data_IF_467602224479
#
_entry.id   IF_467602224479
#
_cell.length_a   1.000
_cell.length_b   1.000
_cell.length_c   1.000
_cell.angle_alpha   90.00
_cell.angle_beta   90.00
_cell.angle_gamma   90.00
#
_symmetry.space_group_name_H-M   'P 1'
#
loop_
_entity.id
_entity.type
_entity.pdbx_description
1 polymer ?
#
# COMPACT_ATOMS: atom_id res chain seq x y z
N UNK A 1 45.94 1.66 -13.61
CA UNK A 1 46.36 1.12 -12.17
C UNK A 1 45.08 1.08 -12.00
N UNK A 2 43.80 0.37 -12.03
CA UNK A 2 42.39 0.08 -11.50
C UNK A 2 42.64 0.23 -9.86
N UNK A 3 41.74 1.47 -9.11
CA UNK A 3 41.83 1.26 -8.05
C UNK A 3 40.60 0.48 -7.69
N UNK A 4 40.41 -0.70 -7.16
CA UNK A 4 39.73 -1.41 -6.78
C UNK A 4 38.55 -1.14 -5.99
N UNK A 5 37.37 -1.71 -6.19
CA UNK A 5 35.94 -1.76 -5.62
C UNK A 5 36.26 -1.40 -3.68
N UNK A 6 37.21 -1.94 -3.24
CA UNK A 6 37.25 -2.00 -2.33
C UNK A 6 37.82 -0.42 -1.33
N UNK A 7 38.95 -0.43 -2.56
CA UNK A 7 39.74 0.91 -1.40
C UNK A 7 38.74 2.33 -1.03
N UNK A 8 37.70 2.16 -2.16
CA UNK A 8 36.58 3.24 -2.01
C UNK A 8 35.34 3.00 -0.91
N UNK A 9 35.61 2.14 -0.55
CA UNK A 9 34.55 1.25 0.27
C UNK A 9 35.10 1.66 1.91
N UNK A 10 36.65 1.36 1.90
CA UNK A 10 37.27 1.49 3.07
C UNK A 10 37.34 2.87 3.39
N UNK A 11 37.59 3.94 2.26
CA UNK A 11 37.16 5.64 2.09
C UNK A 11 36.25 5.91 3.02
N UNK A 12 34.85 5.30 2.10
CA UNK A 12 33.74 6.41 2.61
C UNK A 12 33.37 5.42 4.30
N UNK A 13 33.59 4.24 4.50
CA UNK A 13 33.44 3.68 5.93
C UNK A 13 34.36 3.79 6.95
N UNK A 14 35.73 4.28 6.55
CA UNK A 14 36.84 4.02 7.64
C UNK A 14 37.29 5.32 7.26
N UNK A 15 37.29 6.43 6.29
CA UNK A 15 37.57 7.76 6.58
C UNK A 15 36.35 8.85 6.88
N UNK A 16 35.27 8.91 5.49
CA UNK A 16 34.27 9.96 5.77
C UNK A 16 33.05 9.54 6.59
N UNK A 17 32.78 8.72 7.28
CA UNK A 17 31.97 8.23 7.85
C UNK A 17 32.16 8.55 9.32
N UNK A 18 33.29 8.12 9.86
CA UNK A 18 34.22 8.67 11.32
C UNK A 18 34.11 10.10 11.23
N UNK A 19 34.59 10.64 9.76
CA UNK A 19 35.16 12.57 9.95
C UNK A 19 33.86 12.61 9.97
N UNK A 20 32.62 12.65 9.40
CA UNK A 20 31.46 13.00 9.98
C UNK A 20 30.64 12.75 11.15
N UNK A 21 30.41 11.59 11.83
CA UNK A 21 30.56 11.33 13.19
C UNK A 21 31.19 12.34 14.27
N UNK A 22 32.35 12.82 13.96
CA UNK A 22 33.20 13.71 14.89
C UNK A 22 32.55 15.24 14.55
N UNK A 23 32.31 15.41 13.39
CA UNK A 23 31.52 16.83 13.27
C UNK A 23 29.89 17.23 14.08
N UNK A 24 29.52 16.12 14.64
CA UNK A 24 28.35 15.75 14.94
C UNK A 24 28.28 17.19 16.13
N UNK A 25 27.27 18.22 16.25
CA UNK A 25 27.14 18.87 17.44
C UNK A 25 27.04 18.50 18.66
N UNK A 26 27.61 17.64 19.40
CA UNK A 26 27.29 17.05 20.54
C UNK A 26 27.18 17.89 21.65
N UNK A 27 28.48 18.98 21.71
CA UNK A 27 28.49 19.71 22.54
C UNK A 27 27.46 21.00 22.92
N UNK A 28 26.94 21.08 22.09
CA UNK A 28 26.01 22.14 21.95
C UNK A 28 24.42 20.77 22.57
N UNK A 29 24.23 19.62 22.01
CA UNK A 29 23.09 18.96 22.18
C UNK A 29 23.25 18.46 23.91
N UNK A 30 24.47 18.64 24.29
CA UNK A 30 24.55 18.10 25.64
C UNK A 30 25.16 19.24 26.87
N UNK A 31 24.98 20.64 25.90
CA UNK A 31 25.18 21.78 26.95
C UNK A 31 24.42 21.70 28.05
N UNK A 32 24.80 22.22 29.17
CA UNK A 32 24.33 22.57 30.42
C UNK A 32 22.85 22.77 30.26
N UNK A 33 22.86 23.90 29.70
CA UNK A 33 21.51 24.89 29.34
C UNK A 33 21.11 23.99 28.43
N UNK A 34 20.62 22.76 27.45
CA UNK A 34 20.17 22.29 26.91
C UNK A 34 19.29 21.09 27.68
N UNK A 35 20.41 20.62 28.41
CA UNK A 35 20.36 19.20 29.84
C UNK A 35 19.39 19.70 30.53
N UNK A 36 19.29 20.55 31.32
CA UNK A 36 18.32 21.08 31.87
C UNK A 36 16.86 21.54 31.51
N UNK A 37 16.88 22.44 30.28
CA UNK A 37 15.69 22.22 29.44
C UNK A 37 14.63 20.76 29.37
N UNK A 38 15.64 20.26 28.59
CA UNK A 38 14.80 18.91 28.47
C UNK A 38 14.76 17.64 29.28
N UNK A 39 15.73 18.11 30.53
CA UNK A 39 15.10 17.11 31.96
C UNK A 39 14.49 17.56 32.44
N UNK A 40 13.85 19.10 32.60
CA UNK A 40 12.94 19.91 33.51
C UNK A 40 11.48 19.88 32.29
N UNK A 41 11.54 19.52 30.79
CA UNK A 41 10.20 19.81 30.00
C UNK A 41 10.43 18.06 30.35
N UNK A 42 10.95 16.95 30.29
CA UNK A 42 10.74 15.76 30.26
C UNK A 42 10.83 15.06 31.89
N UNK A 43 10.43 15.19 33.14
CA UNK A 43 10.74 14.58 34.52
C UNK A 43 9.75 15.52 34.90
N UNK A 44 9.66 17.01 34.77
CA UNK A 44 9.17 18.00 35.68
C UNK A 44 10.19 17.71 37.09
N UNK A 45 9.99 18.84 37.81
CA UNK A 45 10.78 19.36 39.40
C UNK A 45 9.97 18.14 40.21
N UNK A 46 10.76 17.08 40.45
CA UNK A 46 10.46 16.11 41.30
C UNK A 46 11.72 16.13 42.37
N UNK A 47 11.66 16.16 43.31
CA UNK A 47 12.44 16.32 44.45
C UNK A 47 12.90 14.86 44.96
N UNK A 48 12.03 13.99 44.87
CA UNK A 48 12.14 12.49 45.39
C UNK A 48 12.17 11.44 44.23
N UNK A 49 13.08 11.94 42.93
CA UNK A 49 13.09 11.36 41.34
C UNK A 49 14.55 11.06 42.00
N UNK A 50 15.29 9.65 42.15
CA UNK A 50 16.66 9.26 42.02
C UNK A 50 17.30 9.28 40.69
N UNK A 51 16.66 9.32 39.66
CA UNK A 51 17.04 9.70 38.21
C UNK A 51 15.86 10.37 37.36
N UNK A 52 16.61 11.65 36.85
CA UNK A 52 15.75 11.95 35.47
C UNK A 52 15.23 11.04 34.26
N UNK A 53 14.68 10.00 34.69
CA UNK A 53 14.81 8.79 33.55
C UNK A 53 14.21 9.22 32.02
N UNK A 54 13.56 9.97 32.05
CA UNK A 54 12.30 10.39 30.60
C UNK A 54 13.41 11.62 29.91
N UNK A 55 14.36 12.03 31.12
CA UNK A 55 15.24 13.34 30.62
C UNK A 55 16.26 12.45 29.65
N UNK A 56 17.09 11.84 30.32
CA UNK A 56 18.19 10.86 29.75
C UNK A 56 17.85 10.00 28.72
N UNK A 57 16.83 9.74 28.70
CA UNK A 57 15.95 8.84 27.71
C UNK A 57 15.90 10.10 26.42
N UNK A 58 15.17 10.95 26.69
CA UNK A 58 14.97 12.16 25.37
C UNK A 58 16.50 12.72 24.79
N UNK A 59 17.40 12.85 25.61
CA UNK A 59 18.53 13.14 25.48
C UNK A 59 19.48 12.15 25.01
N UNK A 60 19.72 11.11 25.04
CA UNK A 60 20.00 9.94 23.98
C UNK A 60 19.34 9.69 23.01
N UNK A 61 18.14 9.62 22.42
CA UNK A 61 17.36 9.17 21.48
C UNK A 61 17.50 10.74 20.37
N UNK A 62 17.90 11.83 20.63
CA UNK A 62 17.92 13.39 20.34
C UNK A 62 19.68 13.08 19.68
N UNK A 63 20.43 12.91 20.66
CA UNK A 63 21.78 11.90 20.31
C UNK A 63 22.06 11.34 19.04
N UNK A 64 20.97 10.14 19.29
CA UNK A 64 20.93 8.92 18.39
C UNK A 64 20.71 9.21 16.67
N UNK A 65 19.27 10.71 16.96
CA UNK A 65 19.16 11.28 15.74
C UNK A 65 19.61 11.68 14.81
N UNK A 66 21.47 12.14 15.22
CA UNK A 66 22.05 13.19 14.63
C UNK A 66 22.83 11.53 13.91
N UNK A 67 23.08 10.45 13.94
CA UNK A 67 23.56 9.55 13.10
C UNK A 67 22.78 9.31 11.93
N UNK A 68 21.74 9.29 12.12
CA UNK A 68 20.75 8.92 11.06
C UNK A 68 21.60 9.88 9.45
N UNK A 69 21.78 11.48 9.20
CA UNK A 69 21.83 12.03 8.06
C UNK A 69 23.37 11.21 7.77
N UNK A 70 24.38 11.27 8.73
CA UNK A 70 25.75 10.42 8.20
C UNK A 70 25.51 9.20 7.65
N UNK A 71 24.48 8.13 7.90
CA UNK A 71 24.38 6.57 7.61
C UNK A 71 23.86 6.60 6.26
N UNK A 72 22.87 7.75 6.27
CA UNK A 72 21.95 8.02 5.03
C UNK A 72 22.87 8.28 4.10
N UNK A 73 23.78 8.88 3.87
CA UNK A 73 24.62 9.71 3.01
C UNK A 73 25.60 8.68 2.84
N UNK A 74 26.44 7.81 3.47
CA UNK A 74 27.31 6.82 3.77
C UNK A 74 26.95 5.40 2.47
N UNK A 75 25.39 5.51 2.50
CA UNK A 75 24.83 4.61 1.97
C UNK A 75 24.73 5.51 0.59
N UNK A 76 24.14 6.08 0.41
CA UNK A 76 23.72 6.91 -1.01
C UNK A 76 24.70 7.00 -1.84
N UNK A 77 26.25 7.34 -0.78
CA UNK A 77 27.14 7.58 -1.92
C UNK A 77 27.93 6.14 -2.86
N UNK A 78 27.63 4.89 -1.93
CA UNK A 78 27.79 3.71 -2.46
C UNK A 78 26.83 3.02 -3.51
N UNK A 79 25.54 3.64 -3.39
CA UNK A 79 24.63 3.27 -4.40
C UNK A 79 24.70 3.97 -5.98
N UNK A 80 24.96 5.15 -5.42
CA UNK A 80 25.55 6.43 -7.15
C UNK A 80 26.45 5.10 -7.52
N UNK A 81 26.99 4.56 -7.35
CA UNK A 81 28.38 4.02 -7.78
C UNK A 81 28.23 3.12 -9.20
N UNK A 82 26.98 2.84 -9.25
CA UNK A 82 26.45 1.98 -9.98
C UNK A 82 25.47 1.81 -11.09
N UNK A 83 25.68 3.20 -11.93
CA UNK A 83 24.59 3.48 -12.38
C UNK A 83 23.47 2.83 -13.27
N UNK A 84 24.43 1.27 -13.99
CA UNK A 84 24.03 0.68 -14.93
C UNK A 84 22.77 -0.16 -14.31
N UNK A 85 23.71 -0.47 -12.84
CA UNK A 85 23.08 -1.61 -11.92
C UNK A 85 21.65 -0.61 -11.80
N UNK A 86 21.98 0.38 -11.11
CA UNK A 86 20.38 1.30 -10.79
C UNK A 86 19.43 1.48 -11.74
N UNK A 87 19.60 1.44 -13.23
CA UNK A 87 19.05 1.48 -14.43
C UNK A 87 18.51 0.02 -14.56
N UNK A 88 19.43 -1.38 -14.26
CA UNK A 88 19.10 -2.23 -14.42
C UNK A 88 17.66 -2.76 -13.73
N UNK A 89 18.36 -2.37 -12.29
CA UNK A 89 17.32 -2.74 -11.03
C UNK A 89 15.96 -2.23 -11.45
N UNK A 90 16.02 -0.44 -11.56
CA UNK A 90 14.69 -0.11 -12.09
C UNK A 90 13.76 -0.42 -13.09
N UNK A 91 14.66 -1.19 -14.59
CA UNK A 91 14.06 -1.83 -15.50
C UNK A 91 13.12 -2.98 -14.90
N UNK A 92 13.78 -4.03 -13.92
CA UNK A 92 13.72 -5.10 -13.39
C UNK A 92 12.10 -5.00 -12.95
N UNK A 93 12.34 -3.97 -11.78
CA UNK A 93 11.28 -3.86 -10.82
C UNK A 93 9.93 -3.32 -11.66
N UNK A 94 10.08 -2.58 -12.73
CA UNK A 94 9.10 -1.61 -13.49
C UNK A 94 8.88 -3.17 -14.67
N UNK A 95 9.47 -4.08 -14.96
CA UNK A 95 8.68 -4.93 -15.99
C UNK A 95 8.07 -5.88 -14.98
N UNK A 96 8.49 -6.84 -13.50
CA UNK A 96 7.57 -7.41 -12.66
C UNK A 96 6.55 -6.76 -12.29
N UNK A 97 6.17 -4.74 -11.91
CA UNK A 97 5.09 -4.69 -11.90
C UNK A 97 4.14 -4.17 -13.10
N UNK A 98 4.59 -4.61 -13.96
CA UNK A 98 3.70 -4.74 -15.09
C UNK A 98 3.20 -5.77 -15.52
N UNK A 99 4.02 -7.06 -15.04
CA UNK A 99 3.96 -8.63 -15.35
C UNK A 99 2.47 -8.90 -14.02
N UNK A 100 2.59 -8.50 -13.62
CA UNK A 100 1.47 -8.71 -12.07
C UNK A 100 0.58 -8.27 -12.34
N UNK A 101 0.44 -6.91 -13.12
CA UNK A 101 -0.70 -6.05 -13.49
C UNK A 101 -1.41 -6.83 -14.43
N UNK A 102 -0.73 -7.47 -15.29
CA UNK A 102 -1.48 -8.15 -16.48
C UNK A 102 -2.20 -9.54 -15.68
N UNK A 103 -1.32 -10.13 -14.71
CA UNK A 103 -1.40 -11.48 -14.47
C UNK A 103 -3.16 -10.83 -13.49
N UNK A 104 -2.97 -9.97 -12.55
CA UNK A 104 -3.97 -9.44 -11.88
C UNK A 104 -5.61 -9.50 -12.46
N UNK A 105 -5.09 -8.95 -13.96
CA UNK A 105 -6.04 -8.42 -14.41
C UNK A 105 -6.54 -9.18 -14.98
N UNK A 106 -5.85 -10.31 -15.93
CA UNK A 106 -6.36 -12.01 -16.45
C UNK A 106 -7.47 -12.74 -15.17
N UNK A 107 -6.49 -12.75 -14.23
CA UNK A 107 -6.89 -13.35 -13.09
C UNK A 107 -8.97 -12.74 -12.79
N UNK A 108 -8.78 -11.41 -12.83
CA UNK A 108 -9.92 -11.00 -12.23
C UNK A 108 -10.95 -11.20 -13.39
N UNK A 109 -10.99 -11.24 -14.74
CA UNK A 109 -11.76 -11.15 -15.45
C UNK A 109 -12.35 -13.00 -15.98
N UNK A 110 -11.30 -13.69 -15.80
CA UNK A 110 -11.56 -15.25 -15.31
C UNK A 110 -12.28 -15.71 -14.29
N UNK A 111 -12.53 -14.51 -13.44
CA UNK A 111 -13.09 -15.04 -12.33
C UNK A 111 -14.42 -14.50 -12.69
N UNK A 112 -14.62 -13.19 -13.08
CA UNK A 112 -16.59 -12.40 -13.60
C UNK A 112 -16.55 -13.55 -14.61
N UNK A 113 -16.30 -14.30 -15.69
CA UNK A 113 -16.16 -15.27 -16.26
C UNK A 113 -16.77 -16.54 -15.62
N UNK A 114 -15.88 -16.94 -14.64
CA UNK A 114 -16.91 -18.10 -14.45
C UNK A 114 -17.88 -18.05 -13.48
N UNK A 115 -18.12 -17.14 -12.77
CA UNK A 115 -19.25 -16.65 -11.76
C UNK A 115 -20.71 -16.50 -12.97
N UNK A 116 -20.29 -15.51 -14.41
CA UNK A 116 -21.38 -15.76 -15.35
C UNK A 116 -21.90 -17.22 -15.82
N UNK A 117 -20.82 -17.91 -15.89
CA UNK A 117 -20.80 -19.54 -16.34
C UNK A 117 -21.79 -20.26 -15.13
N UNK A 118 -21.69 -19.57 -14.11
CA UNK A 118 -22.42 -20.34 -12.81
C UNK A 118 -24.66 -20.37 -12.95
N UNK A 119 -24.76 -19.16 -13.83
CA UNK A 119 -26.41 -18.86 -14.24
C UNK A 119 -26.59 -20.20 -14.75
N UNK A 120 -27.18 -20.83 -13.89
CA UNK A 120 -27.72 -22.47 -14.47
C UNK A 120 -29.30 -21.77 -14.58
N UNK A 121 -30.05 -22.97 -15.60
CA UNK A 121 -31.67 -22.89 -16.05
C UNK A 121 -31.87 -22.92 -14.19
N UNK A 122 -31.80 -23.58 -13.50
CA UNK A 122 -32.46 -23.67 -12.07
C UNK A 122 -32.34 -22.73 -11.24
N UNK A 123 -31.04 -21.79 -11.80
CA UNK A 123 -31.11 -20.13 -11.21
C UNK A 123 -32.52 -19.13 -11.58
N UNK A 124 -32.57 -19.45 -13.42
CA UNK A 124 -33.71 -18.70 -13.60
C UNK A 124 -35.00 -19.15 -13.41
N UNK A 125 -35.71 -20.45 -13.32
CA UNK A 125 -36.51 -20.86 -12.87
C UNK A 125 -37.03 -20.80 -11.12
N UNK A 126 -35.98 -19.97 -10.51
CA UNK A 126 -36.60 -19.75 -8.98
C UNK A 126 -36.83 -18.33 -8.91
N UNK A 127 -35.77 -16.97 -10.34
CA UNK A 127 -36.12 -16.05 -10.05
C UNK A 127 -37.58 -15.62 -10.48
N UNK A 128 -38.10 -15.94 -10.74
CA UNK A 128 -39.80 -15.45 -10.59
C UNK A 128 -40.52 -15.29 -10.12
N UNK A 129 -40.01 -16.38 -8.92
CA UNK A 129 -41.24 -17.36 -7.84
C UNK A 129 -40.32 -16.47 -6.73
N UNK A 130 -39.18 -15.66 -6.96
CA UNK A 130 -38.69 -15.36 -5.58
C UNK A 130 -39.31 -13.98 -6.00
N UNK A 131 -39.38 -13.32 -7.18
CA UNK A 131 -39.84 -12.00 -7.21
C UNK A 131 -41.21 -11.71 -7.47
N UNK A 132 -42.32 -12.88 -7.54
CA UNK A 132 -43.32 -12.62 -6.58
C UNK A 132 -43.78 -12.64 -5.23
N UNK A 133 -42.75 -13.43 -4.94
CA UNK A 133 -42.74 -13.45 -2.93
C UNK A 133 -42.64 -11.66 -2.16
N UNK A 134 -41.57 -11.62 -3.32
CA UNK A 134 -41.05 -10.07 -3.11
C UNK A 134 -42.39 -8.97 -3.00
N UNK A 135 -43.37 -8.78 -3.82
CA UNK A 135 -44.67 -8.47 -3.84
C UNK A 135 -46.10 -8.68 -4.41
N UNK A 136 -46.74 -9.00 -3.16
CA UNK A 136 -48.18 -9.26 -3.12
C UNK A 136 -48.94 -9.87 -3.82
N UNK A 137 -49.62 -11.12 -3.40
CA UNK A 137 -50.08 -12.45 -4.25
C UNK A 137 -51.04 -11.76 -5.20
N UNK A 138 -50.88 -12.25 -6.22
CA UNK A 138 -52.12 -11.88 -7.38
C UNK A 138 -52.12 -13.32 -7.66
N UNK A 139 -53.11 -14.18 -7.20
CA UNK A 139 -54.16 -15.44 -8.14
C UNK A 139 -53.88 -14.80 -9.44
N UNK A 140 -53.44 -15.39 -10.19
CA UNK A 140 -53.19 -15.93 -11.95
C UNK A 140 -52.74 -16.76 -12.03
N UNK A 141 -53.20 -18.29 -12.49
CA UNK A 141 -52.52 -19.24 -12.96
C UNK A 141 -52.90 -18.86 -14.67
N UNK A 142 -51.66 -18.52 -14.98
CA UNK A 142 -51.06 -18.44 -16.14
C UNK A 142 -50.77 -19.63 -17.03
N UNK A 143 -51.46 -19.88 -18.01
CA UNK A 143 -51.00 -21.50 -18.90
C UNK A 143 -49.71 -21.78 -19.12
N UNK A 144 -48.97 -22.93 -18.61
CA UNK A 144 -47.56 -23.23 -18.88
C UNK A 144 -47.12 -22.91 -20.34
N UNK A 145 -47.95 -22.89 -21.36
CA UNK A 145 -47.05 -22.22 -23.09
C UNK A 145 -47.01 -21.19 -22.68
N UNK A 146 -47.76 -19.68 -21.98
CA UNK A 146 -47.59 -18.08 -22.30
C UNK A 146 -46.37 -18.07 -21.05
N UNK A 147 -45.54 -18.83 -20.76
CA UNK A 147 -44.94 -18.55 -19.07
C UNK A 147 -43.57 -17.70 -19.98
N UNK A 148 -43.08 -17.63 -21.64
CA UNK A 148 -41.95 -17.21 -21.86
C UNK A 148 -42.86 -16.12 -23.35
N UNK A 149 -44.18 -15.68 -23.16
CA UNK A 149 -44.83 -14.92 -24.00
C UNK A 149 -44.38 -13.36 -23.88
N UNK A 150 -44.26 -12.69 -25.32
CA UNK A 150 -43.74 -11.82 -25.49
C UNK A 150 -44.11 -10.62 -24.19
N UNK A 151 -45.14 -10.77 -23.12
CA UNK A 151 -45.33 -9.64 -22.33
C UNK A 151 -44.11 -10.46 -21.17
N UNK A 152 -43.47 -11.83 -21.14
CA UNK A 152 -42.20 -11.91 -19.94
C UNK A 152 -41.08 -11.05 -19.71
N UNK A 153 -40.80 -11.34 -21.60
CA UNK A 153 -39.88 -10.11 -21.99
C UNK A 153 -39.92 -9.00 -21.92
N UNK A 154 -41.08 -8.20 -21.99
CA UNK A 154 -41.60 -6.94 -21.82
C UNK A 154 -41.15 -6.85 -20.03
N UNK A 155 -41.60 -7.77 -19.45
CA UNK A 155 -41.60 -7.57 -17.56
C UNK A 155 -40.09 -7.66 -17.44
N UNK A 156 -38.83 -8.34 -17.86
CA UNK A 156 -37.84 -8.59 -17.70
C UNK A 156 -36.89 -6.96 -17.74
N UNK A 157 -37.00 -6.89 -19.14
CA UNK A 157 -36.69 -5.55 -19.68
C UNK A 157 -37.29 -4.06 -19.01
N UNK A 158 -38.35 -4.30 -18.34
CA UNK A 158 -39.45 -2.97 -17.37
C UNK A 158 -38.50 -2.79 -16.33
N UNK A 159 -37.88 -3.68 -15.76
CA UNK A 159 -37.67 -3.34 -14.25
C UNK A 159 -35.80 -3.41 -13.79
N UNK A 160 -35.17 -2.72 -14.58
CA UNK A 160 -33.10 -2.77 -14.64
C UNK A 160 -32.99 -3.15 -13.19
N UNK A 161 -33.75 -2.31 -12.45
CA UNK A 161 -33.89 -1.84 -10.56
C UNK A 161 -33.29 -3.38 -9.85
N UNK A 162 -34.35 -4.34 -10.35
CA UNK A 162 -34.44 -5.42 -9.60
C UNK A 162 -33.63 -6.56 -10.02
N UNK A 163 -32.76 -6.52 -11.37
CA UNK A 163 -31.52 -7.04 -12.01
C UNK A 163 -30.41 -6.33 -11.13
N UNK A 164 -30.88 -4.95 -10.54
CA UNK A 164 -29.52 -4.56 -10.43
C UNK A 164 -29.12 -4.73 -9.10
N UNK A 165 -30.27 -4.84 -8.42
CA UNK A 165 -30.18 -5.46 -6.80
C UNK A 165 -29.57 -6.88 -6.49
N UNK A 166 -30.01 -7.51 -7.82
CA UNK A 166 -29.16 -9.00 -7.67
C UNK A 166 -27.94 -8.75 -8.04
N UNK A 167 -27.18 -7.54 -8.82
CA UNK A 167 -26.06 -7.96 -8.96
C UNK A 167 -25.53 -6.80 -7.80
N UNK A 168 -25.88 -6.37 -6.61
CA UNK A 168 -25.54 -5.76 -5.80
C UNK A 168 -24.06 -6.54 -5.08
N UNK A 169 -23.25 -5.94 -5.10
CA UNK A 169 -21.92 -6.87 -4.47
C UNK A 169 -21.77 -6.78 -2.94
N UNK A 170 -21.54 -8.06 -2.27
CA UNK A 170 -21.25 -8.68 -0.97
C UNK A 170 -20.88 -7.87 -0.22
N UNK A 171 -20.93 -7.01 0.92
CA UNK A 171 -20.29 -5.64 1.46
C UNK A 171 -18.82 -6.11 1.39
N UNK A 172 -18.69 -7.56 1.91
CA UNK A 172 -17.50 -8.43 2.12
C UNK A 172 -16.45 -8.01 1.26
N UNK A 173 -16.99 -8.68 0.01
CA UNK A 173 -16.08 -8.16 -1.26
C UNK A 173 -16.43 -7.38 -1.31
N UNK A 174 -16.49 -6.02 -1.53
CA UNK A 174 -16.70 -4.66 -1.73
C UNK A 174 -15.49 -3.82 -0.67
N UNK A 175 -15.61 -4.38 0.68
CA UNK A 175 -14.58 -4.25 1.32
C UNK A 175 -12.73 -5.20 0.91
N UNK A 176 -12.89 -6.05 0.51
CA UNK A 176 -11.82 -6.72 0.08
C UNK A 176 -11.36 -5.90 -1.37
N UNK A 177 -12.18 -5.38 -2.35
CA UNK A 177 -12.11 -4.45 -3.59
C UNK A 177 -11.48 -3.98 -3.16
N UNK A 178 -12.19 -2.42 -1.97
CA UNK A 178 -11.40 -1.64 -1.71
C UNK A 178 -10.31 -1.47 -1.28
N UNK A 179 -9.85 -2.06 -0.36
CA UNK A 179 -8.46 -3.19 0.11
C UNK A 179 -7.45 -3.56 -0.99
N UNK A 180 -7.83 -4.05 -2.20
CA UNK A 180 -7.04 -3.85 -3.09
C UNK A 180 -6.74 -2.89 -3.62
N UNK A 181 -7.96 -1.96 -4.01
CA UNK A 181 -7.74 -0.50 -4.81
C UNK A 181 -6.65 -0.14 -4.27
N UNK A 182 -7.12 0.49 -2.82
CA UNK A 182 -5.89 0.88 -1.80
C UNK A 182 -4.57 0.40 -2.23
N UNK A 183 -3.88 -1.28 -2.27
CA UNK A 183 -2.80 -1.62 -1.82
C UNK A 183 -2.54 -1.04 -3.69
N UNK A 184 -3.17 -0.89 -4.82
CA UNK A 184 -2.96 -0.76 -6.30
C UNK A 184 -2.43 0.90 -6.15
N UNK A 185 -3.00 1.63 -5.64
CA UNK A 185 -2.39 3.32 -5.67
C UNK A 185 -0.96 3.14 -4.93
N UNK A 186 -0.88 2.64 -3.46
CA UNK A 186 0.09 2.42 -3.15
C UNK A 186 1.43 2.20 -4.06
N UNK A 187 1.33 0.71 -4.71
CA UNK A 187 2.01 0.22 -5.98
C UNK A 187 2.36 1.33 -6.93
N UNK A 188 1.30 2.31 -7.22
CA UNK A 188 1.13 3.21 -8.62
C UNK A 188 2.66 4.79 -7.56
N UNK A 189 2.62 4.87 -6.82
CA UNK A 189 2.71 6.03 -5.89
C UNK A 189 4.44 5.03 -5.49
N UNK A 190 4.82 4.22 -5.16
CA UNK A 190 6.07 3.64 -5.33
C UNK A 190 6.52 3.30 -6.23
N UNK A 191 6.15 3.20 -7.50
CA UNK A 191 6.73 3.02 -9.00
C UNK A 191 6.99 4.72 -9.40
N UNK A 192 5.88 5.66 -9.04
CA UNK A 192 6.31 6.87 -9.74
C UNK A 192 7.24 7.58 -8.98
N UNK A 193 7.58 6.96 -7.11
CA UNK A 193 9.09 7.49 -6.72
C UNK A 193 10.06 6.50 -7.34
N UNK A 194 10.07 5.54 -7.76
CA UNK A 194 11.45 4.79 -8.22
C UNK A 194 11.70 5.65 -10.10
N UNK A 195 10.56 5.68 -10.76
CA UNK A 195 10.69 6.62 -11.88
C UNK A 195 11.51 7.93 -11.30
N UNK A 196 10.73 8.81 -10.39
CA UNK A 196 11.43 9.85 -10.18
C UNK A 196 12.75 10.15 -10.35
N UNK A 197 13.21 9.13 -9.38
CA UNK A 197 14.69 8.98 -9.25
C UNK A 197 15.41 8.64 -9.74
N UNK A 198 15.07 7.64 -10.83
CA UNK A 198 15.62 7.24 -12.06
C UNK A 198 15.87 8.12 -13.09
N UNK A 199 15.53 9.59 -13.21
CA UNK A 199 15.75 10.82 -13.83
C UNK A 199 16.12 11.93 -13.75
N UNK A 200 16.63 11.93 -12.51
CA UNK A 200 17.71 12.65 -11.94
C UNK A 200 19.00 12.63 -12.37
N UNK A 201 19.25 12.62 -13.63
CA UNK A 201 20.90 13.13 -14.70
C UNK A 201 21.18 14.22 -14.94
#
# INVERSE_FOLDING_TARGET
MVRSGGDKIYNVFDNQFPAALRKLPFDRHLSLQNVRKVVSEADGYQPHLIAPEQGYRRLIEGALSYFRGPAEASVDAELRRFPTLQAELAAATNEALERFREESKKTAIRLVDMEASYLTVEFFRRLPQEMEKAGTPANQATPKEDRYGEGHYRRIGSNPKQLSQLLDEDPALMERRQQCAKRLELYKAARDEIDSVSWTR
#
